data_IF_494027906704
#
_entry.id   IF_494027906704
#
_cell.length_a   1.000
_cell.length_b   1.000
_cell.length_c   1.000
_cell.angle_alpha   90.00
_cell.angle_beta   90.00
_cell.angle_gamma   90.00
#
_symmetry.space_group_name_H-M   'P 1'
#
loop_
_entity.id
_entity.type
_entity.pdbx_description
1 polymer ?
#
# COMPACT_ATOMS: atom_id res chain seq x y z
N UNK A 1 48.44 -14.89 -4.88
CA UNK A 1 47.40 -15.24 -5.03
C UNK A 1 46.04 -14.05 -5.19
N UNK A 2 46.28 -14.26 -6.69
CA UNK A 2 44.86 -12.80 -6.79
C UNK A 2 43.67 -13.80 -7.05
N UNK A 3 43.07 -13.59 -5.99
CA UNK A 3 41.78 -13.82 -5.47
C UNK A 3 40.84 -13.14 -6.86
N UNK A 4 39.84 -13.63 -7.90
CA UNK A 4 39.48 -13.51 -8.92
C UNK A 4 38.43 -13.23 -8.40
N UNK A 5 37.72 -12.10 -8.21
CA UNK A 5 36.33 -11.30 -7.78
C UNK A 5 35.40 -11.40 -9.17
N UNK A 6 34.77 -12.20 -9.61
CA UNK A 6 33.69 -12.12 -10.50
C UNK A 6 32.16 -12.20 -10.29
N UNK A 7 31.55 -11.20 -10.90
CA UNK A 7 29.93 -11.41 -10.25
C UNK A 7 29.26 -12.76 -10.42
N UNK A 8 28.77 -13.13 -9.58
CA UNK A 8 27.97 -14.21 -9.12
C UNK A 8 26.96 -14.74 -10.73
N UNK A 9 26.66 -13.44 -11.39
CA UNK A 9 25.92 -13.50 -12.88
C UNK A 9 26.41 -14.49 -14.27
N UNK A 10 27.84 -13.69 -13.91
CA UNK A 10 29.19 -14.60 -14.60
C UNK A 10 29.39 -15.81 -14.60
N UNK A 11 29.34 -16.45 -13.28
CA UNK A 11 29.17 -18.20 -12.59
C UNK A 11 28.74 -18.53 -13.35
N UNK A 12 27.16 -18.03 -13.12
CA UNK A 12 25.82 -18.79 -13.75
C UNK A 12 25.80 -19.18 -15.35
N UNK A 13 26.31 -17.98 -15.85
CA UNK A 13 26.11 -18.60 -17.32
C UNK A 13 27.75 -19.15 -17.88
N UNK A 14 28.34 -19.38 -16.76
CA UNK A 14 29.44 -20.74 -17.45
C UNK A 14 29.21 -21.86 -17.08
N UNK A 15 28.29 -22.28 -15.55
CA UNK A 15 27.66 -23.11 -15.47
C UNK A 15 26.58 -23.71 -16.44
N UNK A 16 25.53 -22.66 -16.65
CA UNK A 16 24.36 -23.21 -17.99
C UNK A 16 25.69 -23.23 -19.34
N UNK A 17 26.41 -22.74 -19.63
CA UNK A 17 27.23 -23.58 -20.82
C UNK A 17 28.06 -24.58 -21.06
N UNK A 18 28.27 -24.66 -19.64
CA UNK A 18 29.20 -26.41 -19.55
C UNK A 18 28.19 -27.49 -18.99
N UNK A 19 26.84 -27.26 -19.41
CA UNK A 19 25.98 -28.07 -18.95
C UNK A 19 25.70 -28.34 -17.52
N UNK A 20 26.24 -27.73 -16.33
CA UNK A 20 25.86 -28.22 -14.73
C UNK A 20 25.04 -27.83 -14.66
N UNK A 21 24.51 -26.62 -14.85
CA UNK A 21 22.75 -26.14 -14.62
C UNK A 21 22.04 -25.69 -16.15
N UNK A 22 20.90 -26.73 -16.20
CA UNK A 22 19.69 -26.01 -17.26
C UNK A 22 19.76 -25.10 -17.48
N UNK A 23 19.78 -23.89 -18.55
CA UNK A 23 19.04 -22.49 -18.23
C UNK A 23 17.67 -22.77 -17.74
N UNK A 24 17.12 -21.78 -16.91
CA UNK A 24 15.82 -21.73 -16.31
C UNK A 24 15.24 -21.48 -17.42
N UNK A 25 14.45 -21.30 -17.95
CA UNK A 25 13.35 -20.93 -19.37
C UNK A 25 12.28 -20.06 -18.17
N UNK A 26 12.93 -18.42 -18.07
CA UNK A 26 11.66 -17.91 -17.63
C UNK A 26 10.31 -18.53 -18.78
N UNK A 27 9.08 -18.42 -17.90
CA UNK A 27 8.08 -18.75 -17.85
C UNK A 27 7.43 -17.43 -17.74
N UNK A 28 8.32 -16.40 -18.49
CA UNK A 28 7.19 -14.93 -18.48
C UNK A 28 6.03 -15.52 -19.13
N UNK A 29 4.99 -15.37 -18.21
CA UNK A 29 3.76 -15.04 -18.28
C UNK A 29 3.66 -13.85 -19.51
N UNK A 30 3.53 -14.12 -20.47
CA UNK A 30 3.23 -12.82 -21.67
C UNK A 30 1.85 -11.74 -20.84
N UNK A 31 2.52 -10.57 -20.50
CA UNK A 31 1.75 -10.31 -19.16
C UNK A 31 0.63 -9.54 -20.23
N UNK A 32 -0.77 -10.56 -19.90
CA UNK A 32 -1.97 -9.98 -20.98
C UNK A 32 -2.03 -8.24 -20.89
N UNK A 33 -2.29 -8.06 -22.05
CA UNK A 33 -2.19 -6.64 -21.91
C UNK A 33 -2.98 -5.65 -20.97
N UNK A 34 -2.69 -5.13 -19.70
CA UNK A 34 -2.84 -4.75 -19.08
C UNK A 34 -4.00 -2.86 -19.61
N UNK A 35 -5.29 -3.23 -19.23
CA UNK A 35 -5.69 -1.81 -19.96
C UNK A 35 -4.91 -0.61 -19.55
N UNK A 36 -4.33 0.38 -19.96
CA UNK A 36 -4.17 1.67 -19.46
C UNK A 36 -4.35 2.10 -18.28
N UNK A 37 -3.74 2.23 -17.21
CA UNK A 37 -4.37 2.82 -15.95
C UNK A 37 -3.89 4.34 -16.14
N UNK A 38 -5.11 5.25 -16.51
CA UNK A 38 -4.80 6.57 -16.67
C UNK A 38 -4.93 6.77 -15.46
N UNK A 39 -3.42 8.13 -15.33
CA UNK A 39 -2.74 8.56 -13.71
C UNK A 39 -3.36 10.08 -13.92
N UNK A 40 -4.22 10.84 -13.44
CA UNK A 40 -4.80 11.95 -13.34
C UNK A 40 -3.98 12.75 -12.86
N UNK A 41 -4.00 13.98 -13.77
CA UNK A 41 -2.66 15.07 -13.79
C UNK A 41 -3.41 16.27 -13.19
N UNK A 42 -4.28 16.49 -12.90
CA UNK A 42 -5.30 17.36 -11.81
C UNK A 42 -5.25 17.08 -10.16
N UNK A 43 -5.49 18.04 -9.90
CA UNK A 43 -5.11 18.15 -8.35
C UNK A 43 -6.61 17.55 -7.80
N UNK A 44 -6.34 16.38 -6.64
CA UNK A 44 -7.81 16.16 -6.17
C UNK A 44 -8.39 15.23 -6.62
N UNK A 45 -8.11 14.99 -8.18
CA UNK A 45 -8.97 13.87 -8.85
C UNK A 45 -9.09 12.81 -8.43
N UNK A 46 -7.93 11.96 -7.90
CA UNK A 46 -7.89 11.10 -7.27
C UNK A 46 -7.24 10.70 -6.17
N UNK A 47 -7.32 9.84 -4.81
CA UNK A 47 -7.01 9.32 -4.07
C UNK A 47 -6.63 8.00 -3.94
N UNK A 48 -5.51 7.57 -3.30
CA UNK A 48 -5.27 6.05 -2.97
C UNK A 48 -5.59 5.93 -1.67
N UNK A 49 -5.91 4.68 -1.08
CA UNK A 49 -5.73 4.64 0.20
C UNK A 49 -6.10 3.22 0.68
N UNK A 50 -4.96 2.67 1.41
CA UNK A 50 -4.83 1.33 1.82
C UNK A 50 -4.04 1.42 3.30
N UNK A 51 -4.20 0.00 4.05
CA UNK A 51 -3.83 0.35 5.54
C UNK A 51 -2.95 -1.31 5.18
N UNK A 52 -1.74 -0.88 6.02
CA UNK A 52 -0.68 -1.82 6.40
C UNK A 52 -0.82 -2.04 7.94
N UNK A 53 -0.21 -3.63 8.49
CA UNK A 53 0.68 -3.51 10.17
C UNK A 53 1.96 -2.94 9.83
N UNK A 54 1.68 -2.12 11.09
CA UNK A 54 2.69 -1.97 11.25
C UNK A 54 4.14 -3.05 11.99
N UNK A 55 5.12 -3.10 11.31
CA UNK A 55 5.98 -4.33 11.71
C UNK A 55 6.17 -4.64 13.33
N UNK A 56 6.07 -5.79 13.57
CA UNK A 56 5.73 -6.14 15.17
C UNK A 56 7.25 -5.94 15.84
N UNK A 57 8.28 -6.19 14.89
CA UNK A 57 10.00 -5.90 15.53
C UNK A 57 10.01 -4.46 15.77
N UNK A 58 9.50 -3.41 15.38
CA UNK A 58 9.47 -2.01 15.52
C UNK A 58 9.07 -1.85 17.13
N UNK A 59 8.27 -2.32 17.77
CA UNK A 59 7.43 -2.05 19.06
C UNK A 59 8.12 -3.19 20.11
N UNK A 60 8.41 -2.55 20.83
CA UNK A 60 9.49 -2.80 22.14
C UNK A 60 8.60 -3.20 23.70
N UNK A 61 7.17 -2.30 23.28
CA UNK A 61 6.48 -2.34 24.89
C UNK A 61 5.59 -3.56 24.84
N UNK A 62 4.45 -3.92 25.29
CA UNK A 62 4.08 -5.19 25.84
C UNK A 62 3.16 -5.74 24.60
N UNK A 63 3.97 -7.67 24.52
CA UNK A 63 3.18 -8.42 23.94
C UNK A 63 2.03 -8.21 23.16
N UNK A 64 2.32 -8.50 21.76
CA UNK A 64 0.60 -9.17 21.57
C UNK A 64 0.22 -7.45 20.80
N UNK A 65 0.76 -6.26 21.11
CA UNK A 65 -0.63 -5.26 21.14
C UNK A 65 -0.04 -4.96 19.26
N UNK A 66 -0.80 -4.90 18.34
CA UNK A 66 -0.73 -4.21 16.59
C UNK A 66 -0.70 -2.79 16.45
N UNK A 67 -0.41 -2.95 15.63
CA UNK A 67 -0.81 -1.30 15.01
C UNK A 67 -1.14 -0.95 13.61
N UNK A 68 -1.54 -0.59 13.18
CA UNK A 68 -1.66 0.12 12.02
C UNK A 68 -1.86 0.95 11.39
N UNK A 69 -0.85 1.20 9.95
CA UNK A 69 -0.62 2.59 9.36
C UNK A 69 -1.35 2.43 8.05
N UNK A 70 -2.29 3.52 8.23
CA UNK A 70 -3.61 4.22 6.96
C UNK A 70 -2.17 4.91 6.36
N UNK A 71 -2.54 4.96 4.90
CA UNK A 71 -1.74 5.60 4.12
C UNK A 71 -2.89 6.01 3.12
N UNK A 72 -2.84 7.75 2.78
CA UNK A 72 -3.48 8.05 1.71
C UNK A 72 -2.22 8.84 0.56
N UNK A 73 -2.30 8.60 -0.75
CA UNK A 73 -2.01 9.09 -1.58
C UNK A 73 -2.79 10.09 -2.99
N UNK A 74 -2.15 11.51 -3.05
CA UNK A 74 -2.43 11.72 -3.88
C UNK A 74 -1.87 11.40 -5.04
N UNK A 75 -2.73 11.14 -6.09
CA UNK A 75 -2.41 10.15 -7.24
C UNK A 75 -1.84 11.47 -8.23
N UNK A 76 -2.11 12.72 -8.23
CA UNK A 76 -1.49 13.68 -9.43
C UNK A 76 -0.09 13.95 -8.57
N UNK A 77 -0.01 14.64 -7.76
CA UNK A 77 1.13 15.39 -7.11
C UNK A 77 2.39 14.07 -6.28
N UNK A 78 1.40 13.04 -5.75
CA UNK A 78 2.38 11.99 -5.15
C UNK A 78 2.25 12.51 -3.43
N UNK A 79 2.10 13.31 -3.27
CA UNK A 79 2.32 13.29 -2.02
C UNK A 79 1.07 12.89 -0.89
N UNK A 80 1.78 12.53 -0.16
CA UNK A 80 1.34 11.42 1.02
C UNK A 80 1.12 12.26 2.58
N UNK A 81 -0.68 11.14 3.07
CA UNK A 81 -0.88 11.80 4.52
C UNK A 81 -0.65 10.17 4.89
N UNK A 82 -0.15 9.82 6.22
CA UNK A 82 0.19 8.97 6.82
C UNK A 82 -0.32 8.94 8.44
N UNK A 83 -0.55 7.60 9.06
CA UNK A 83 -1.26 8.22 10.49
C UNK A 83 -1.85 6.52 11.10
N UNK A 84 -1.06 6.34 12.09
CA UNK A 84 -1.16 5.33 12.99
C UNK A 84 -2.41 4.80 13.70
N UNK A 85 -2.91 3.77 13.53
CA UNK A 85 -4.04 3.45 14.77
C UNK A 85 -3.44 2.28 15.46
N UNK A 86 -4.19 2.20 16.68
CA UNK A 86 -4.42 0.48 17.10
C UNK A 86 -5.31 -0.31 16.77
N UNK A 87 -6.46 0.09 16.19
CA UNK A 87 -7.21 -0.78 15.51
C UNK A 87 -7.48 -0.67 14.13
N UNK A 88 -7.54 -1.92 13.29
CA UNK A 88 -7.99 -1.53 11.67
C UNK A 88 -9.77 -1.73 11.59
N UNK A 89 -10.30 -0.82 11.60
CA UNK A 89 -11.87 -0.36 11.05
C UNK A 89 -12.12 0.30 10.75
N UNK A 90 -13.95 0.07 10.70
CA UNK A 90 -14.41 1.67 9.90
C UNK A 90 -14.55 2.61 10.33
N UNK A 91 -14.45 2.92 11.47
CA UNK A 91 -14.45 4.04 12.65
C UNK A 91 -12.85 4.26 12.13
N UNK A 92 -11.80 3.87 12.57
CA UNK A 92 -10.45 4.29 11.55
C UNK A 92 -10.11 4.78 10.52
N UNK A 93 -11.16 4.52 9.73
CA UNK A 93 -10.75 4.56 8.02
C UNK A 93 -11.45 6.15 8.31
N UNK A 94 -12.92 6.00 8.65
CA UNK A 94 -13.45 7.24 8.33
C UNK A 94 -12.52 8.89 9.40
N UNK A 95 -12.09 8.20 10.76
CA UNK A 95 -11.21 9.48 10.93
C UNK A 95 -9.59 9.90 9.87
N UNK A 96 -9.54 8.73 9.52
CA UNK A 96 -8.51 8.59 8.78
C UNK A 96 -8.56 9.70 7.58
N UNK A 97 -9.75 9.62 7.01
CA UNK A 97 -10.14 10.24 5.79
C UNK A 97 -9.98 11.77 5.78
N UNK A 98 -11.04 12.13 7.16
CA UNK A 98 -11.14 13.46 7.64
C UNK A 98 -9.87 14.17 7.78
N UNK A 99 -8.73 13.49 8.62
CA UNK A 99 -7.96 14.00 9.05
C UNK A 99 -7.11 14.55 7.79
N UNK A 100 -7.63 13.08 6.70
CA UNK A 100 -6.14 13.33 5.35
C UNK A 100 -6.98 15.02 4.69
N UNK A 101 -8.04 15.03 4.49
CA UNK A 101 -9.09 16.39 3.98
C UNK A 101 -8.24 17.34 4.89
N UNK A 102 -8.22 17.71 6.44
CA UNK A 102 -7.71 18.38 7.10
C UNK A 102 -6.29 18.69 6.86
N UNK A 103 -5.45 17.73 6.12
CA UNK A 103 -4.08 17.90 5.99
C UNK A 103 -3.92 18.20 4.54
N UNK A 104 -4.74 18.21 3.40
CA UNK A 104 -4.55 18.18 2.38
C UNK A 104 -5.11 19.55 2.04
N UNK A 105 -6.09 19.90 2.17
CA UNK A 105 -6.62 21.57 2.61
C UNK A 105 -8.17 21.66 1.73
N UNK A 106 -8.34 20.12 1.29
CA UNK A 106 -9.14 20.05 0.20
C UNK A 106 -9.92 18.35 0.19
N UNK A 107 -11.01 18.34 -0.57
CA UNK A 107 -11.41 16.78 -0.57
C UNK A 107 -11.27 16.58 -2.11
N UNK A 108 -10.85 14.90 -2.21
CA UNK A 108 -11.08 14.51 -3.85
C UNK A 108 -12.27 14.42 -4.47
N UNK A 109 -12.07 14.28 -5.96
CA UNK A 109 -13.40 13.80 -6.73
C UNK A 109 -13.45 12.02 -6.26
N UNK A 110 -12.57 11.37 -6.10
CA UNK A 110 -12.75 10.07 -5.78
C UNK A 110 -11.58 9.85 -4.84
N UNK A 111 -11.96 8.52 -3.74
CA UNK A 111 -11.17 7.85 -3.18
C UNK A 111 -11.00 6.22 -3.99
N UNK A 112 -9.72 5.74 -3.92
CA UNK A 112 -9.47 4.58 -4.17
C UNK A 112 -9.13 3.28 -3.24
N UNK A 113 -9.92 2.65 -3.22
CA UNK A 113 -9.54 1.59 -1.91
C UNK A 113 -9.48 0.03 -2.23
N UNK A 114 -9.02 -0.98 -1.46
CA UNK A 114 -9.20 -2.68 -2.17
C UNK A 114 -10.55 -2.87 -1.54
N UNK A 115 -10.53 -4.33 -1.04
CA UNK A 115 -12.07 -4.42 -0.79
C UNK A 115 -11.87 -5.23 0.52
N UNK A 116 -10.86 -4.51 1.42
CA UNK A 116 -10.60 -4.72 2.85
C UNK A 116 -12.04 -4.49 3.71
N UNK A 117 -12.37 -5.39 4.62
CA UNK A 117 -13.55 -4.81 5.51
C UNK A 117 -13.58 -3.71 6.40
N UNK A 118 -12.36 -2.72 6.81
CA UNK A 118 -12.58 -1.39 6.75
C UNK A 118 -13.46 -0.43 6.03
N UNK A 119 -12.94 -1.11 4.66
CA UNK A 119 -13.21 -0.10 3.35
C UNK A 119 -14.53 -0.39 3.08
N UNK A 120 -15.52 -1.73 2.90
CA UNK A 120 -16.10 -2.39 2.05
C UNK A 120 -16.55 -3.30 3.24
N UNK A 121 -18.26 -3.10 2.77
CA UNK A 121 -19.05 -4.34 3.05
C UNK A 121 -18.35 -6.23 2.91
N UNK A 122 -17.34 -7.01 3.17
CA UNK A 122 -16.89 -8.31 2.55
C UNK A 122 -18.05 -9.41 2.49
N UNK A 123 -19.62 -9.03 3.44
CA UNK A 123 -20.73 -9.87 3.21
C UNK A 123 -21.87 -8.76 2.44
N UNK A 124 -22.73 -9.79 1.92
CA UNK A 124 -23.66 -8.99 1.00
C UNK A 124 -24.36 -8.68 2.31
N UNK A 125 -24.63 -6.97 2.34
CA UNK A 125 -25.63 -6.96 3.14
C UNK A 125 -26.58 -5.33 2.92
N UNK A 126 -27.65 -5.19 3.46
CA UNK A 126 -28.58 -3.36 3.49
C UNK A 126 -27.85 -2.21 3.82
N UNK A 127 -27.09 -2.94 4.52
CA UNK A 127 -26.42 -1.66 5.41
C UNK A 127 -25.46 -1.14 4.54
N UNK A 128 -25.29 0.14 4.39
CA UNK A 128 -24.10 1.37 3.92
C UNK A 128 -23.24 1.15 4.73
N UNK A 129 -22.14 1.34 4.64
CA UNK A 129 -20.34 0.84 4.63
C UNK A 129 -20.19 2.94 5.48
N UNK A 130 -19.61 2.58 6.76
CA UNK A 130 -19.41 3.90 7.11
C UNK A 130 -18.37 4.98 6.21
N UNK A 131 -17.71 4.36 5.65
CA UNK A 131 -16.95 5.02 4.59
C UNK A 131 -17.93 5.29 3.82
N UNK A 132 -18.82 4.83 2.91
CA UNK A 132 -19.22 5.03 1.77
C UNK A 132 -20.42 6.13 2.46
N UNK A 133 -20.93 6.11 3.48
CA UNK A 133 -22.04 7.54 4.32
C UNK A 133 -20.64 8.26 3.83
N UNK A 134 -19.80 8.45 4.72
CA UNK A 134 -18.63 9.57 4.88
C UNK A 134 -18.84 9.87 3.45
N UNK A 135 -18.56 9.42 2.64
CA UNK A 135 -17.80 9.88 0.88
C UNK A 135 -19.35 10.43 0.40
N UNK A 136 -20.40 10.25 0.70
CA UNK A 136 -21.65 10.59 0.13
C UNK A 136 -21.93 11.69 0.62
N UNK A 137 -21.69 11.99 2.16
CA UNK A 137 -22.01 13.49 2.58
C UNK A 137 -20.86 14.48 1.91
N UNK A 138 -19.78 13.94 1.44
CA UNK A 138 -18.74 14.84 1.10
C UNK A 138 -18.58 15.17 -0.78
N UNK A 139 -19.56 14.49 -1.04
CA UNK A 139 -19.47 14.28 -2.47
C UNK A 139 -18.31 13.40 -3.33
N UNK A 140 -17.67 12.19 -2.28
CA UNK A 140 -16.47 11.86 -2.90
C UNK A 140 -17.34 10.43 -3.76
N UNK A 141 -16.36 10.02 -4.63
CA UNK A 141 -16.81 8.80 -5.24
C UNK A 141 -15.60 7.75 -4.33
N UNK A 142 -16.12 6.79 -3.66
CA UNK A 142 -15.88 5.54 -3.09
C UNK A 142 -15.70 4.32 -4.22
N UNK A 143 -14.78 4.18 -4.64
CA UNK A 143 -14.28 3.12 -5.89
C UNK A 143 -13.37 2.12 -4.97
N UNK A 144 -13.94 0.67 -4.86
CA UNK A 144 -12.86 -0.12 -4.69
C UNK A 144 -12.06 -0.89 -6.39
N UNK A 145 -10.90 -1.24 -5.97
CA UNK A 145 -10.50 -1.94 -7.06
C UNK A 145 -11.13 -3.43 -7.14
N UNK A 146 -10.89 -3.56 -8.32
CA UNK A 146 -11.68 -5.49 -9.29
C UNK A 146 -10.78 -6.61 -8.61
N UNK A 147 -11.62 -6.97 -8.29
CA UNK A 147 -10.97 -8.35 -7.36
C UNK A 147 -9.49 -8.46 -8.57
N UNK A 148 -8.54 -9.35 -8.02
CA UNK A 148 -7.58 -9.93 -8.82
C UNK A 148 -6.47 -8.85 -9.76
N UNK A 149 -6.81 -7.44 -9.29
CA UNK A 149 -6.41 -6.50 -10.12
C UNK A 149 -5.49 -5.57 -8.85
N UNK A 150 -4.64 -6.19 -8.33
CA UNK A 150 -3.73 -5.32 -7.63
C UNK A 150 -2.99 -4.36 -8.17
N UNK A 151 -2.51 -4.37 -9.34
CA UNK A 151 -1.76 -3.13 -10.03
C UNK A 151 -2.66 -1.99 -9.71
N UNK A 152 -3.84 -1.72 -9.76
CA UNK A 152 -4.63 -0.37 -9.64
C UNK A 152 -4.49 0.21 -8.32
N UNK A 153 -3.89 -0.69 -7.52
CA UNK A 153 -3.36 0.00 -5.77
C UNK A 153 -1.60 0.11 -6.10
N UNK A 154 -1.35 -0.20 -6.75
CA UNK A 154 0.72 0.05 -7.19
C UNK A 154 1.43 0.80 -6.33
N UNK A 155 0.33 2.34 -6.49
CA UNK A 155 1.40 3.42 -5.65
C UNK A 155 1.11 3.30 -4.38
N UNK A 156 0.75 3.20 -3.98
CA UNK A 156 0.02 3.29 -2.50
C UNK A 156 1.01 1.69 -1.82
N UNK A 157 0.79 0.40 -2.34
CA UNK A 157 1.88 -0.80 -2.37
C UNK A 157 3.34 -0.09 -2.52
N UNK A 158 3.85 0.62 -3.05
CA UNK A 158 4.99 0.97 -3.75
C UNK A 158 5.39 1.93 -2.34
N UNK A 159 4.89 3.03 -2.11
CA UNK A 159 5.08 3.76 -0.99
C UNK A 159 5.28 2.81 0.06
N UNK A 160 4.51 1.93 0.35
CA UNK A 160 4.33 0.73 1.91
C UNK A 160 5.77 -0.28 1.66
N UNK A 161 6.36 -0.32 0.61
CA UNK A 161 7.71 -0.88 0.05
C UNK A 161 8.87 0.29 0.98
N UNK A 162 8.90 1.62 0.15
CA UNK A 162 9.55 2.36 0.60
C UNK A 162 9.60 3.03 2.66
N UNK A 163 8.33 2.81 2.85
CA UNK A 163 8.67 3.01 4.10
C UNK A 163 8.77 1.95 5.12
N UNK A 164 8.72 0.59 4.62
CA UNK A 164 9.79 -0.66 5.21
C UNK A 164 10.65 -0.50 5.04
N UNK A 165 11.42 -0.41 3.56
CA UNK A 165 12.96 -0.12 3.61
C UNK A 165 13.58 0.97 4.51
N UNK A 166 13.09 2.13 4.43
CA UNK A 166 13.71 3.14 4.70
C UNK A 166 13.65 3.83 6.24
N UNK A 167 12.41 3.52 6.60
CA UNK A 167 11.94 3.55 8.05
C UNK A 167 11.82 2.53 9.03
N UNK A 168 10.73 1.59 8.42
CA UNK A 168 10.37 0.64 9.50
C UNK A 168 11.61 -0.41 10.38
N UNK A 169 12.57 -0.49 8.78
CA UNK A 169 13.55 -1.71 9.62
C UNK A 169 14.81 -1.02 10.75
N UNK A 170 14.76 0.59 10.52
CA UNK A 170 15.50 1.28 11.94
C UNK A 170 14.61 1.85 12.65
N UNK A 171 13.08 1.37 12.59
CA UNK A 171 12.41 2.16 13.77
C UNK A 171 12.17 1.45 15.10
N UNK A 172 12.33 1.66 16.33
CA UNK A 172 11.96 1.53 17.46
C UNK A 172 11.01 2.17 18.13
N UNK A 173 9.99 1.98 18.55
CA UNK A 173 9.03 2.55 19.14
C UNK A 173 8.27 2.07 20.76
N UNK A 174 7.68 2.49 21.91
CA UNK A 174 7.60 1.97 23.10
C UNK A 174 6.93 2.45 23.41
N UNK A 175 5.52 3.22 22.69
CA UNK A 175 4.30 3.64 22.56
C UNK A 175 3.64 3.89 21.57
N UNK A 176 2.32 4.11 21.81
CA UNK A 176 1.32 4.39 20.16
C UNK A 176 1.68 6.19 20.54
N UNK A 177 1.75 6.68 21.49
CA UNK A 177 2.19 8.13 21.00
C UNK A 177 3.63 8.10 20.40
N UNK A 178 4.89 7.76 20.66
CA UNK A 178 5.76 7.31 19.73
C UNK A 178 5.51 6.84 18.71
N UNK A 179 4.58 6.09 17.95
CA UNK A 179 4.33 6.38 16.67
C UNK A 179 3.82 7.03 16.30
N UNK A 180 3.21 8.15 16.50
CA UNK A 180 2.19 8.74 15.91
C UNK A 180 2.66 10.11 16.24
#
# INVERSE_FOLDING_TARGET
EKAYSRHPGSLYRVFVRLGYRKKVESTKKKSKHLGHYDTPTELGKKWQMDVKYVPIICYVGIDGEKFYQYTMIEEATRERFIYAYKENSSYSTVDFVQRAIAYFGYAPDMIQTDNGGEFTHTQKTKRIHPLDVLCNNLHITHKTIRPATPWHNGKVERSHRNDQERFYNHLKFYSYEDLV
#
